data_IF_579332203213
#
_entry.id   IF_579332203213
#
_cell.length_a   1.000
_cell.length_b   1.000
_cell.length_c   1.000
_cell.angle_alpha   90.00
_cell.angle_beta   90.00
_cell.angle_gamma   90.00
#
_symmetry.space_group_name_H-M   'P 1'
#
loop_
_entity.id
_entity.type
_entity.pdbx_description
1 polymer ?
2 water ?
#
# COMPACT_ATOMS: atom_id res chain seq x y z
N UNK A 31 16.15 10.21 -18.57
CA UNK A 31 15.10 9.89 -19.54
C UNK A 31 15.30 8.50 -20.14
N UNK A 32 14.50 7.53 -19.68
CA UNK A 32 14.74 6.13 -19.96
C UNK A 32 14.36 5.70 -21.38
N UNK A 33 13.61 6.50 -22.12
CA UNK A 33 13.29 6.12 -23.49
C UNK A 33 14.53 6.06 -24.36
N UNK A 34 15.57 6.81 -23.98
CA UNK A 34 16.83 6.79 -24.72
C UNK A 34 17.54 5.44 -24.65
N UNK A 35 17.26 4.65 -23.62
CA UNK A 35 17.80 3.29 -23.48
C UNK A 35 16.75 2.23 -23.79
N UNK A 36 15.71 2.60 -24.54
CA UNK A 36 14.73 1.66 -25.03
C UNK A 36 13.70 1.22 -24.02
N UNK A 37 13.47 2.02 -22.98
CA UNK A 37 12.49 1.71 -21.95
C UNK A 37 11.37 2.74 -21.98
N UNK A 38 10.42 2.58 -21.05
CA UNK A 38 9.22 3.39 -20.99
C UNK A 38 9.17 4.12 -19.66
N UNK A 39 8.93 5.42 -19.70
CA UNK A 39 8.66 6.17 -18.46
C UNK A 39 7.36 5.66 -17.85
N UNK A 40 7.42 5.23 -16.59
CA UNK A 40 6.32 4.51 -15.96
C UNK A 40 5.49 5.37 -15.00
N UNK A 41 5.94 6.58 -14.66
CA UNK A 41 5.10 7.51 -13.92
C UNK A 41 4.83 7.20 -12.47
N UNK A 42 5.64 6.34 -11.84
CA UNK A 42 5.53 6.04 -10.42
C UNK A 42 6.82 6.41 -9.72
N UNK A 43 6.71 6.92 -8.50
CA UNK A 43 7.87 7.37 -7.75
C UNK A 43 8.83 6.21 -7.44
N UNK A 44 8.28 5.05 -7.06
CA UNK A 44 9.12 3.91 -6.70
C UNK A 44 9.62 3.13 -7.91
N UNK A 45 8.85 3.07 -8.98
CA UNK A 45 9.31 2.34 -10.18
C UNK A 45 9.21 3.27 -11.38
N UNK A 46 10.20 4.14 -11.58
CA UNK A 46 10.10 5.16 -12.64
C UNK A 46 10.22 4.63 -14.05
N UNK A 47 10.63 3.39 -14.25
CA UNK A 47 10.87 2.86 -15.59
C UNK A 47 10.21 1.51 -15.74
N UNK A 48 9.76 1.21 -16.95
CA UNK A 48 9.15 -0.08 -17.28
C UNK A 48 9.89 -0.70 -18.45
N UNK A 49 10.08 -2.02 -18.38
CA UNK A 49 10.82 -2.77 -19.39
C UNK A 49 9.86 -3.79 -19.99
N UNK A 50 9.34 -3.49 -21.18
CA UNK A 50 8.62 -4.50 -21.94
C UNK A 50 9.59 -5.55 -22.45
N UNK A 51 9.18 -6.80 -22.36
CA UNK A 51 10.02 -7.90 -22.80
C UNK A 51 9.25 -8.76 -23.79
N UNK A 52 9.96 -9.46 -24.68
CA UNK A 52 9.28 -10.35 -25.64
C UNK A 52 8.60 -11.53 -24.98
N UNK A 53 8.85 -11.77 -23.70
CA UNK A 53 8.19 -12.83 -22.95
C UNK A 53 6.67 -12.75 -22.98
N UNK A 54 6.11 -11.62 -23.39
CA UNK A 54 4.84 -11.21 -22.82
C UNK A 54 4.97 -10.64 -21.42
N UNK A 55 6.19 -10.59 -20.90
CA UNK A 55 6.46 -10.03 -19.59
C UNK A 55 6.68 -8.54 -19.67
N UNK A 56 6.35 -7.87 -18.57
CA UNK A 56 6.66 -6.46 -18.38
C UNK A 56 7.24 -6.30 -16.99
N UNK A 57 8.33 -5.55 -16.87
CA UNK A 57 9.01 -5.39 -15.60
C UNK A 57 9.09 -3.92 -15.26
N UNK A 58 8.63 -3.55 -14.06
CA UNK A 58 8.84 -2.20 -13.54
C UNK A 58 10.05 -2.24 -12.61
N UNK A 59 10.89 -1.20 -12.69
CA UNK A 59 12.17 -1.20 -11.99
C UNK A 59 12.35 0.11 -11.25
N UNK A 60 13.05 0.03 -10.14
CA UNK A 60 13.41 1.23 -9.39
C UNK A 60 14.52 0.94 -8.41
N UNK A 61 14.97 2.01 -7.76
CA UNK A 61 15.95 1.95 -6.68
C UNK A 61 15.33 2.59 -5.43
N UNK A 62 15.33 1.85 -4.31
CA UNK A 62 14.80 2.36 -3.04
C UNK A 62 15.95 2.61 -2.07
N UNK A 63 15.90 3.75 -1.40
CA UNK A 63 16.84 4.07 -0.33
C UNK A 63 16.22 5.17 0.52
N UNK A 64 16.69 5.26 1.76
CA UNK A 64 16.14 6.31 2.62
C UNK A 64 16.61 7.70 2.21
N UNK A 65 17.81 7.89 1.64
CA UNK A 65 18.13 9.24 1.13
C UNK A 65 17.24 9.68 -0.02
N UNK A 66 16.68 8.73 -0.78
CA UNK A 66 15.79 9.08 -1.88
C UNK A 66 14.36 9.30 -1.40
N UNK A 67 13.94 8.62 -0.34
CA UNK A 67 12.60 8.77 0.22
C UNK A 67 12.73 8.76 1.73
N UNK A 68 13.21 9.87 2.32
CA UNK A 68 13.48 9.85 3.77
C UNK A 68 12.25 9.57 4.61
N UNK A 69 11.04 9.85 4.11
CA UNK A 69 9.84 9.57 4.89
C UNK A 69 9.62 8.08 5.09
N UNK A 70 10.33 7.22 4.36
CA UNK A 70 10.25 5.78 4.64
C UNK A 70 10.77 5.43 6.03
N UNK A 71 11.58 6.30 6.65
CA UNK A 71 12.01 6.04 8.02
C UNK A 71 10.88 6.22 9.01
N UNK A 72 9.74 6.75 8.58
CA UNK A 72 8.58 6.93 9.43
C UNK A 72 7.77 5.66 9.64
N UNK A 73 8.18 4.54 9.04
CA UNK A 73 7.54 3.24 9.26
C UNK A 73 8.57 2.28 9.88
N UNK A 74 8.62 2.24 11.20
CA UNK A 74 9.64 1.46 11.91
C UNK A 74 8.93 0.51 12.88
N UNK A 75 9.21 -0.78 12.74
CA UNK A 75 8.62 -1.81 13.60
C UNK A 75 9.76 -2.49 14.35
N UNK A 76 9.68 -2.45 15.68
CA UNK A 76 10.66 -3.08 16.57
C UNK A 76 12.08 -2.62 16.22
N UNK A 77 12.22 -1.32 15.97
CA UNK A 77 13.49 -0.69 15.66
C UNK A 77 13.98 -0.85 14.24
N UNK A 78 13.28 -1.58 13.39
CA UNK A 78 13.70 -1.79 12.02
C UNK A 78 12.86 -0.93 11.07
N UNK A 79 13.52 -0.28 10.13
CA UNK A 79 12.80 0.39 9.05
C UNK A 79 12.36 -0.66 8.04
N UNK A 80 11.06 -0.95 7.99
CA UNK A 80 10.50 -1.88 7.03
C UNK A 80 9.70 -1.09 6.00
N UNK A 81 9.84 -1.49 4.74
CA UNK A 81 8.91 -1.02 3.72
C UNK A 81 7.51 -1.48 4.10
N UNK A 82 6.52 -0.59 4.12
CA UNK A 82 5.18 -1.05 4.48
C UNK A 82 4.65 -2.02 3.43
N UNK A 83 4.03 -3.10 3.89
CA UNK A 83 3.45 -4.08 2.98
C UNK A 83 2.51 -3.47 1.97
N UNK A 84 1.79 -2.41 2.34
CA UNK A 84 0.87 -1.81 1.39
C UNK A 84 1.63 -1.17 0.22
N UNK A 85 2.94 -0.93 0.34
CA UNK A 85 3.67 -0.45 -0.83
C UNK A 85 3.58 -1.46 -1.97
N UNK A 86 3.65 -2.75 -1.64
CA UNK A 86 3.59 -3.75 -2.71
C UNK A 86 2.20 -3.81 -3.33
N UNK A 87 1.15 -3.49 -2.57
CA UNK A 87 -0.18 -3.45 -3.17
C UNK A 87 -0.31 -2.24 -4.08
N UNK A 88 0.16 -1.08 -3.61
CA UNK A 88 0.19 0.14 -4.44
C UNK A 88 0.92 -0.10 -5.76
N UNK A 89 2.09 -0.78 -5.72
CA UNK A 89 2.81 -1.07 -6.95
C UNK A 89 2.03 -2.02 -7.85
N UNK A 90 1.38 -3.03 -7.26
CA UNK A 90 0.56 -3.92 -8.07
C UNK A 90 -0.60 -3.17 -8.74
N UNK A 91 -1.25 -2.26 -7.99
CA UNK A 91 -2.34 -1.48 -8.56
C UNK A 91 -1.84 -0.61 -9.71
N UNK A 92 -0.61 -0.09 -9.59
CA UNK A 92 -0.08 0.77 -10.63
C UNK A 92 0.29 -0.04 -11.87
N UNK A 93 0.98 -1.16 -11.68
CA UNK A 93 1.37 -2.00 -12.82
C UNK A 93 0.16 -2.64 -13.48
N UNK A 94 -0.80 -3.12 -12.67
CA UNK A 94 -1.98 -3.74 -13.24
C UNK A 94 -2.78 -2.78 -14.09
N UNK A 95 -2.96 -1.56 -13.60
CA UNK A 95 -3.65 -0.54 -14.39
C UNK A 95 -2.93 -0.28 -15.70
N UNK A 96 -1.61 -0.17 -15.66
CA UNK A 96 -0.87 0.03 -16.91
C UNK A 96 -0.99 -1.18 -17.83
N UNK A 97 -1.29 -2.35 -17.30
CA UNK A 97 -1.35 -3.56 -18.12
C UNK A 97 -2.76 -3.94 -18.51
N UNK A 98 -3.75 -3.13 -18.14
CA UNK A 98 -5.15 -3.40 -18.43
C UNK A 98 -5.90 -4.21 -17.40
N UNK A 99 -5.31 -4.42 -16.21
CA UNK A 99 -5.89 -5.27 -15.17
C UNK A 99 -6.17 -4.37 -13.96
N UNK A 100 -7.40 -3.86 -13.88
CA UNK A 100 -7.75 -2.87 -12.87
C UNK A 100 -7.98 -3.46 -11.48
N UNK A 101 -7.70 -4.75 -11.29
CA UNK A 101 -7.96 -5.38 -9.99
C UNK A 101 -6.75 -6.20 -9.56
N UNK A 102 -6.40 -6.06 -8.28
CA UNK A 102 -5.46 -6.98 -7.64
C UNK A 102 -6.36 -8.08 -7.07
N UNK A 103 -6.56 -9.14 -7.87
CA UNK A 103 -7.35 -10.28 -7.43
C UNK A 103 -6.79 -10.86 -6.13
N UNK A 104 -5.45 -10.86 -6.01
CA UNK A 104 -4.79 -11.60 -4.95
C UNK A 104 -3.36 -11.07 -4.83
N UNK A 105 -2.95 -10.73 -3.61
CA UNK A 105 -1.53 -10.45 -3.35
C UNK A 105 -1.17 -10.96 -1.96
N UNK A 106 -0.11 -11.75 -1.89
CA UNK A 106 0.32 -12.38 -0.64
C UNK A 106 1.73 -11.92 -0.36
N UNK A 107 1.95 -11.34 0.82
CA UNK A 107 3.28 -10.86 1.15
C UNK A 107 4.15 -12.00 1.68
N UNK A 108 5.46 -11.89 1.44
CA UNK A 108 6.39 -12.92 1.88
C UNK A 108 7.43 -12.25 2.76
N UNK A 109 8.69 -12.25 2.37
CA UNK A 109 9.75 -11.68 3.20
C UNK A 109 9.58 -10.17 3.28
N UNK A 110 9.82 -9.56 4.44
CA UNK A 110 9.79 -8.10 4.53
C UNK A 110 11.06 -7.50 3.94
N UNK A 111 10.99 -6.20 3.64
CA UNK A 111 12.14 -5.48 3.13
C UNK A 111 12.62 -4.49 4.19
N UNK A 112 13.81 -4.71 4.72
CA UNK A 112 14.38 -3.84 5.76
C UNK A 112 15.35 -2.87 5.09
N UNK A 113 15.14 -1.58 5.30
CA UNK A 113 15.99 -0.55 4.73
C UNK A 113 16.98 -0.08 5.80
N UNK A 114 18.26 -0.34 5.57
CA UNK A 114 19.28 0.23 6.42
C UNK A 114 19.45 1.71 6.15
N UNK A 115 20.16 2.39 7.06
CA UNK A 115 20.47 3.79 6.84
C UNK A 115 21.30 3.97 5.57
N UNK A 116 22.22 3.04 5.33
CA UNK A 116 23.14 3.09 4.20
C UNK A 116 22.61 2.35 2.96
N UNK A 117 21.55 1.56 3.11
CA UNK A 117 21.20 0.59 2.10
C UNK A 117 20.66 1.25 0.84
N UNK A 118 20.99 0.65 -0.30
CA UNK A 118 20.31 0.93 -1.56
C UNK A 118 19.86 -0.41 -2.13
N UNK A 119 18.65 -0.46 -2.65
CA UNK A 119 18.06 -1.72 -3.06
C UNK A 119 17.43 -1.56 -4.44
N UNK A 120 17.74 -2.48 -5.35
CA UNK A 120 17.04 -2.55 -6.63
C UNK A 120 15.70 -3.27 -6.42
N UNK A 121 14.65 -2.75 -7.03
CA UNK A 121 13.34 -3.36 -6.91
C UNK A 121 12.82 -3.71 -8.30
N UNK A 122 12.06 -4.80 -8.37
CA UNK A 122 11.41 -5.22 -9.61
C UNK A 122 9.94 -5.55 -9.34
N UNK A 123 9.08 -5.17 -10.27
CA UNK A 123 7.71 -5.67 -10.32
C UNK A 123 7.56 -6.38 -11.67
N UNK A 124 7.25 -7.67 -11.62
CA UNK A 124 7.28 -8.51 -12.80
C UNK A 124 5.86 -8.97 -13.10
N UNK A 125 5.33 -8.56 -14.25
CA UNK A 125 3.97 -8.89 -14.64
C UNK A 125 4.03 -9.81 -15.84
N UNK A 126 3.37 -10.96 -15.75
CA UNK A 126 3.48 -12.01 -16.75
C UNK A 126 2.10 -12.41 -17.25
N UNK A 127 1.92 -12.43 -18.56
CA UNK A 127 0.66 -12.87 -19.13
C UNK A 127 0.49 -14.38 -18.89
N UNK A 128 -0.77 -14.82 -18.87
CA UNK A 128 -1.10 -16.21 -18.59
C UNK A 128 -1.75 -16.83 -19.81
N UNK A 129 -2.18 -18.08 -19.66
CA UNK A 129 -2.95 -18.75 -20.70
C UNK A 129 -4.42 -18.33 -20.69
N UNK A 130 -4.84 -17.53 -19.71
CA UNK A 130 -6.18 -16.97 -19.67
C UNK A 130 -6.07 -15.46 -19.78
N UNK A 131 -6.58 -14.84 -20.84
CA UNK A 131 -6.50 -13.38 -20.95
C UNK A 131 -7.30 -12.69 -19.87
N UNK A 132 -6.94 -11.44 -19.61
CA UNK A 132 -7.51 -10.70 -18.51
C UNK A 132 -7.00 -11.10 -17.14
N UNK A 133 -6.10 -12.07 -17.06
CA UNK A 133 -5.54 -12.53 -15.79
C UNK A 133 -4.03 -12.67 -15.95
N UNK A 134 -3.28 -12.00 -15.06
CA UNK A 134 -1.82 -11.97 -15.14
C UNK A 134 -1.23 -12.19 -13.76
N UNK A 135 -0.09 -12.87 -13.72
CA UNK A 135 0.61 -12.99 -12.45
C UNK A 135 1.48 -11.76 -12.23
N UNK A 136 1.77 -11.49 -10.95
CA UNK A 136 2.63 -10.38 -10.58
C UNK A 136 3.50 -10.85 -9.42
N UNK A 137 4.77 -10.44 -9.43
CA UNK A 137 5.65 -10.74 -8.32
C UNK A 137 6.56 -9.54 -8.09
N UNK A 138 6.95 -9.36 -6.83
CA UNK A 138 7.73 -8.22 -6.35
C UNK A 138 9.03 -8.72 -5.74
N UNK A 139 10.15 -8.09 -6.10
CA UNK A 139 11.46 -8.58 -5.70
C UNK A 139 12.39 -7.42 -5.38
N UNK A 140 13.42 -7.70 -4.60
CA UNK A 140 14.44 -6.71 -4.32
C UNK A 140 15.79 -7.39 -4.29
N UNK A 141 16.85 -6.58 -4.43
CA UNK A 141 18.20 -7.08 -4.37
C UNK A 141 19.11 -5.97 -3.86
N UNK A 142 19.86 -6.27 -2.80
CA UNK A 142 20.97 -5.44 -2.35
C UNK A 142 22.22 -5.81 -3.13
N UNK A 143 23.21 -4.91 -3.10
CA UNK A 143 24.37 -5.02 -3.97
C UNK A 143 25.08 -6.37 -3.80
N UNK A 144 25.61 -6.63 -2.61
CA UNK A 144 26.21 -7.93 -2.30
C UNK A 144 25.11 -8.84 -1.76
N UNK A 145 24.29 -9.34 -2.68
CA UNK A 145 23.16 -10.15 -2.26
C UNK A 145 22.44 -10.77 -3.45
N UNK A 146 21.42 -11.56 -3.13
CA UNK A 146 20.61 -12.29 -4.09
C UNK A 146 19.21 -11.70 -4.13
N UNK A 147 18.41 -12.15 -5.10
CA UNK A 147 17.05 -11.67 -5.22
C UNK A 147 16.19 -12.22 -4.08
N UNK A 148 15.28 -11.39 -3.57
CA UNK A 148 14.38 -11.76 -2.49
C UNK A 148 12.97 -11.47 -2.97
N UNK A 149 12.07 -12.44 -2.79
CA UNK A 149 10.68 -12.27 -3.22
C UNK A 149 9.87 -11.68 -2.05
N UNK A 150 9.23 -10.54 -2.30
CA UNK A 150 8.48 -9.86 -1.27
C UNK A 150 6.98 -10.02 -1.42
N UNK A 151 6.50 -10.38 -2.61
CA UNK A 151 5.06 -10.56 -2.81
C UNK A 151 4.82 -11.30 -4.12
N UNK A 152 3.73 -12.07 -4.14
CA UNK A 152 3.28 -12.76 -5.35
C UNK A 152 1.76 -12.66 -5.41
N UNK A 153 1.23 -12.58 -6.62
CA UNK A 153 -0.21 -12.44 -6.73
C UNK A 153 -0.70 -12.51 -8.16
N UNK A 154 -1.95 -12.10 -8.32
CA UNK A 154 -2.74 -12.26 -9.55
C UNK A 154 -3.45 -10.94 -9.83
N UNK A 155 -3.29 -10.42 -11.03
CA UNK A 155 -4.00 -9.23 -11.47
C UNK A 155 -5.17 -9.64 -12.35
N UNK A 156 -6.32 -9.02 -12.15
CA UNK A 156 -7.53 -9.41 -12.83
C UNK A 156 -8.29 -8.21 -13.37
N UNK A 157 -9.35 -8.52 -14.10
CA UNK A 157 -10.19 -7.50 -14.70
C UNK A 157 -11.34 -7.16 -13.77
N UNK A 158 -11.72 -5.88 -13.78
CA UNK A 158 -12.93 -5.40 -13.12
C UNK A 158 -13.14 -5.87 -11.69
N UNK A 159 -14.39 -5.87 -11.26
CA UNK A 159 -14.75 -6.23 -9.92
C UNK A 159 -16.12 -5.69 -9.55
N UNK A 160 -16.48 -5.80 -8.28
CA UNK A 160 -17.74 -5.21 -7.82
C UNK A 160 -17.66 -3.70 -7.80
N UNK A 161 -18.69 -2.99 -8.27
CA UNK A 161 -18.66 -1.54 -8.21
C UNK A 161 -18.66 -1.06 -6.78
N UNK A 162 -18.07 0.10 -6.50
CA UNK A 162 -18.09 0.61 -5.13
C UNK A 162 -19.47 1.13 -4.78
N UNK A 163 -19.71 1.24 -3.50
CA UNK A 163 -20.98 1.80 -3.10
C UNK A 163 -20.79 3.26 -2.71
N UNK A 164 -21.86 4.05 -2.75
CA UNK A 164 -21.74 5.47 -2.38
C UNK A 164 -21.68 5.65 -0.88
N UNK A 165 -21.39 6.89 -0.48
CA UNK A 165 -21.33 7.31 0.92
C UNK A 165 -22.51 8.23 1.20
N UNK A 166 -23.61 7.72 1.75
CA UNK A 166 -24.84 8.53 1.83
C UNK A 166 -24.83 9.59 2.94
N UNK A 167 -24.07 9.40 4.01
CA UNK A 167 -23.93 10.42 5.06
C UNK A 167 -22.60 10.19 5.79
N UNK A 168 -22.08 11.26 6.38
CA UNK A 168 -20.83 11.17 7.14
C UNK A 168 -20.84 12.09 8.36
N UNK A 169 -20.52 11.57 9.56
CA UNK A 169 -20.25 10.16 9.86
C UNK A 169 -21.51 9.30 9.72
N UNK A 170 -21.37 7.97 9.70
CA UNK A 170 -22.55 7.14 9.86
C UNK A 170 -23.17 7.48 11.20
N UNK A 171 -24.43 7.08 11.40
CA UNK A 171 -25.16 7.67 12.52
C UNK A 171 -25.68 6.58 13.45
N UNK A 172 -25.86 6.99 14.67
CA UNK A 172 -25.65 6.12 15.79
C UNK A 172 -24.20 5.76 16.01
N UNK A 173 -23.26 6.50 15.40
CA UNK A 173 -21.83 6.22 15.54
C UNK A 173 -21.27 7.00 16.72
N UNK A 174 -20.60 6.30 17.63
CA UNK A 174 -20.05 6.91 18.82
C UNK A 174 -18.60 7.34 18.59
N UNK A 175 -18.27 8.59 18.89
CA UNK A 175 -16.87 9.03 18.76
C UNK A 175 -15.96 8.24 19.68
N UNK A 176 -14.86 7.74 19.09
CA UNK A 176 -13.82 7.02 19.79
C UNK A 176 -12.71 7.99 20.17
N UNK A 177 -12.11 7.78 21.33
CA UNK A 177 -10.96 8.59 21.73
C UNK A 177 -9.73 8.01 21.08
N UNK A 178 -9.15 8.74 20.13
CA UNK A 178 -7.92 8.31 19.46
C UNK A 178 -6.70 9.09 19.94
N UNK A 179 -6.85 9.84 21.04
CA UNK A 179 -5.74 10.43 21.76
C UNK A 179 -4.66 9.40 22.02
N UNK A 180 -3.41 9.76 21.73
CA UNK A 180 -2.33 8.83 21.98
C UNK A 180 -2.49 7.47 21.34
N UNK A 181 -3.35 7.36 20.31
CA UNK A 181 -3.43 6.12 19.54
C UNK A 181 -2.05 5.68 19.06
N UNK A 182 -1.24 6.64 18.60
CA UNK A 182 0.09 6.31 18.10
C UNK A 182 1.09 6.06 19.22
N UNK A 183 0.93 6.72 20.38
CA UNK A 183 1.77 6.37 21.51
C UNK A 183 1.50 4.93 21.96
N UNK A 184 0.23 4.53 21.91
CA UNK A 184 -0.13 3.14 22.21
C UNK A 184 0.51 2.17 21.23
N UNK A 185 0.42 2.46 19.93
CA UNK A 185 1.04 1.60 18.93
C UNK A 185 2.55 1.54 19.15
N UNK A 186 3.16 2.67 19.53
CA UNK A 186 4.59 2.71 19.76
C UNK A 186 4.99 1.77 20.89
N UNK A 187 4.15 1.67 21.90
CA UNK A 187 4.43 0.85 23.08
C UNK A 187 4.45 -0.64 22.72
N UNK A 188 3.72 -1.03 21.68
CA UNK A 188 3.73 -2.37 21.16
C UNK A 188 4.74 -2.60 20.06
N UNK A 189 5.64 -1.63 19.84
CA UNK A 189 6.71 -1.78 18.87
C UNK A 189 6.50 -1.13 17.52
N UNK A 190 5.38 -0.43 17.29
CA UNK A 190 5.08 0.11 15.97
C UNK A 190 5.23 1.62 16.07
N UNK A 191 6.37 2.13 15.61
CA UNK A 191 6.73 3.55 15.78
C UNK A 191 6.42 4.27 14.47
N UNK A 192 5.23 4.88 14.39
CA UNK A 192 4.79 5.58 13.18
C UNK A 192 5.28 7.02 13.21
N UNK A 193 5.99 7.42 12.17
CA UNK A 193 6.52 8.76 12.11
C UNK A 193 5.56 9.74 11.47
N UNK A 194 6.00 10.99 11.32
CA UNK A 194 5.08 12.04 10.83
C UNK A 194 4.27 11.69 9.59
N UNK A 195 4.92 11.12 8.57
CA UNK A 195 4.19 10.88 7.33
C UNK A 195 3.15 9.76 7.44
N UNK A 196 3.20 8.95 8.51
CA UNK A 196 2.26 7.86 8.68
C UNK A 196 1.21 8.14 9.74
N UNK A 197 1.36 9.20 10.54
CA UNK A 197 0.40 9.49 11.62
C UNK A 197 -0.78 10.26 11.04
N UNK A 198 -1.61 9.52 10.33
CA UNK A 198 -2.68 10.09 9.52
C UNK A 198 -4.04 9.97 10.15
N UNK A 199 -4.20 9.10 11.14
CA UNK A 199 -5.51 8.94 11.77
C UNK A 199 -5.88 10.19 12.55
N UNK A 200 -7.06 10.74 12.27
CA UNK A 200 -7.54 11.96 12.93
C UNK A 200 -8.76 11.74 13.81
N UNK A 201 -9.79 11.05 13.31
CA UNK A 201 -10.98 10.80 14.11
C UNK A 201 -11.49 9.40 13.81
N UNK A 202 -12.15 8.78 14.78
CA UNK A 202 -12.72 7.46 14.58
C UNK A 202 -14.03 7.35 15.36
N UNK A 203 -14.94 6.51 14.84
CA UNK A 203 -16.20 6.16 15.50
C UNK A 203 -16.42 4.67 15.39
N UNK A 204 -17.14 4.12 16.34
CA UNK A 204 -17.74 2.80 16.18
C UNK A 204 -19.12 2.97 15.56
N UNK A 205 -19.36 2.27 14.47
CA UNK A 205 -20.63 2.33 13.74
C UNK A 205 -21.21 0.92 13.70
N UNK A 206 -22.10 0.62 14.63
CA UNK A 206 -22.58 -0.75 14.75
C UNK A 206 -21.41 -1.67 15.03
N UNK A 207 -21.23 -2.68 14.18
CA UNK A 207 -20.10 -3.59 14.30
C UNK A 207 -18.91 -3.17 13.45
N UNK A 208 -19.02 -2.07 12.72
CA UNK A 208 -17.96 -1.57 11.87
C UNK A 208 -17.19 -0.44 12.52
N UNK A 209 -15.97 -0.23 12.01
CA UNK A 209 -15.12 0.89 12.34
C UNK A 209 -15.16 1.92 11.22
N UNK A 210 -15.34 3.20 11.56
CA UNK A 210 -15.20 4.27 10.58
C UNK A 210 -14.22 5.30 11.10
N UNK A 211 -13.49 5.92 10.17
CA UNK A 211 -12.39 6.80 10.52
C UNK A 211 -12.17 7.85 9.44
N UNK A 212 -11.73 9.03 9.88
CA UNK A 212 -11.16 10.06 9.02
C UNK A 212 -9.64 9.97 9.12
N UNK A 213 -8.98 9.86 7.96
CA UNK A 213 -7.54 9.65 7.87
C UNK A 213 -7.01 10.60 6.80
N UNK A 214 -5.93 11.35 7.10
CA UNK A 214 -5.42 12.28 6.11
C UNK A 214 -3.92 12.52 6.26
N UNK A 215 -3.27 12.84 5.14
CA UNK A 215 -1.83 13.07 5.12
C UNK A 215 -1.50 14.43 5.76
N UNK A 216 -0.27 14.57 6.29
CA UNK A 216 0.19 15.89 6.72
C UNK A 216 0.14 16.88 5.55
N UNK A 217 -0.07 18.15 5.88
CA UNK A 217 -0.19 19.17 4.85
C UNK A 217 1.10 19.26 4.04
N UNK A 218 0.95 19.42 2.72
CA UNK A 218 2.11 19.56 1.86
C UNK A 218 2.79 18.26 1.48
N UNK A 219 2.12 17.12 1.65
CA UNK A 219 2.66 15.85 1.23
C UNK A 219 2.53 15.69 -0.28
N UNK A 220 3.65 15.53 -0.97
CA UNK A 220 3.64 15.35 -2.41
C UNK A 220 3.12 13.95 -2.74
N UNK A 221 2.03 13.87 -3.50
CA UNK A 221 1.43 12.59 -3.87
C UNK A 221 1.34 12.42 -5.38
N UNK A 222 2.03 13.29 -6.14
CA UNK A 222 1.90 13.28 -7.59
C UNK A 222 2.28 11.93 -8.20
N UNK A 223 3.32 11.28 -7.69
CA UNK A 223 3.84 10.09 -8.34
C UNK A 223 3.36 8.80 -7.68
N UNK A 224 2.22 8.84 -7.02
CA UNK A 224 1.64 7.67 -6.37
C UNK A 224 0.19 7.52 -6.80
N UNK A 225 -0.32 6.29 -6.73
CA UNK A 225 -1.73 6.06 -6.90
C UNK A 225 -2.39 6.49 -5.60
N UNK A 226 -2.08 5.78 -4.52
CA UNK A 226 -2.43 6.15 -3.16
C UNK A 226 -1.16 6.18 -2.32
N UNK A 227 -0.79 7.37 -1.82
CA UNK A 227 0.46 7.52 -1.09
C UNK A 227 0.59 6.44 -0.01
N UNK A 228 1.75 5.76 0.09
CA UNK A 228 1.89 4.67 1.08
C UNK A 228 1.55 5.05 2.51
N UNK A 229 1.83 6.28 2.93
CA UNK A 229 1.56 6.63 4.32
C UNK A 229 0.07 6.70 4.61
N UNK A 230 -0.71 7.11 3.62
CA UNK A 230 -2.15 7.16 3.77
C UNK A 230 -2.76 5.78 3.57
N UNK A 231 -2.28 5.06 2.55
CA UNK A 231 -2.65 3.64 2.39
C UNK A 231 -2.39 2.86 3.67
N UNK A 232 -1.22 3.06 4.31
CA UNK A 232 -0.92 2.28 5.49
C UNK A 232 -1.82 2.68 6.67
N UNK A 233 -2.08 3.97 6.81
CA UNK A 233 -2.94 4.41 7.91
C UNK A 233 -4.37 3.91 7.73
N UNK A 234 -4.81 3.71 6.48
CA UNK A 234 -6.12 3.10 6.24
C UNK A 234 -6.19 1.71 6.85
N UNK A 235 -5.11 0.94 6.73
CA UNK A 235 -5.05 -0.42 7.25
C UNK A 235 -4.76 -0.43 8.75
N UNK A 236 -3.80 0.39 9.22
CA UNK A 236 -3.42 0.26 10.61
C UNK A 236 -4.44 0.91 11.55
N UNK A 237 -5.42 1.63 11.01
CA UNK A 237 -6.48 2.18 11.85
C UNK A 237 -7.38 1.10 12.42
N UNK A 238 -7.31 -0.12 11.88
CA UNK A 238 -8.12 -1.23 12.39
C UNK A 238 -7.79 -1.55 13.84
N UNK A 239 -6.56 -1.25 14.29
CA UNK A 239 -6.16 -1.54 15.68
C UNK A 239 -7.15 -0.95 16.68
N UNK A 240 -9.19 0.99 15.84
CA UNK A 240 -9.48 1.06 17.26
C UNK A 240 -10.58 0.06 17.59
N UNK A 252 -2.03 -3.71 16.55
CA UNK A 252 -0.62 -3.65 16.15
C UNK A 252 -0.16 -4.90 15.41
N UNK A 253 -0.54 -5.02 14.12
CA UNK A 253 -0.16 -6.14 13.29
C UNK A 253 0.19 -5.64 11.90
N UNK A 254 0.74 -6.56 11.06
CA UNK A 254 1.15 -6.27 9.68
C UNK A 254 0.21 -6.95 8.70
N UNK A 255 -0.13 -6.27 7.60
CA UNK A 255 -0.87 -6.93 6.52
C UNK A 255 -0.12 -8.16 6.01
N UNK A 256 -0.89 -9.16 5.58
CA UNK A 256 -0.31 -10.39 5.04
C UNK A 256 -0.88 -10.73 3.66
N UNK A 257 -2.20 -10.95 3.56
CA UNK A 257 -2.81 -11.37 2.31
C UNK A 257 -3.95 -10.44 1.94
N UNK A 258 -3.97 -10.01 0.67
CA UNK A 258 -4.93 -9.09 0.10
C UNK A 258 -5.76 -9.79 -0.97
N UNK A 259 -7.05 -9.53 -0.99
CA UNK A 259 -7.91 -10.07 -2.02
C UNK A 259 -8.81 -8.94 -2.53
N UNK A 260 -8.89 -8.81 -3.85
CA UNK A 260 -9.83 -7.94 -4.55
C UNK A 260 -9.66 -6.47 -4.15
N UNK A 261 -8.49 -5.93 -4.49
CA UNK A 261 -8.16 -4.53 -4.23
C UNK A 261 -8.39 -3.73 -5.50
N UNK A 262 -9.12 -2.61 -5.39
CA UNK A 262 -9.34 -1.71 -6.51
C UNK A 262 -9.10 -0.28 -6.06
N UNK A 263 -8.47 0.49 -6.93
CA UNK A 263 -8.21 1.91 -6.68
C UNK A 263 -8.98 2.71 -7.71
N UNK A 264 -9.91 3.56 -7.25
CA UNK A 264 -10.79 4.28 -8.17
C UNK A 264 -10.30 5.67 -8.48
N UNK A 265 -9.37 6.21 -7.70
CA UNK A 265 -8.93 7.59 -7.86
C UNK A 265 -7.50 7.71 -7.41
N UNK A 266 -6.75 8.60 -8.07
CA UNK A 266 -5.38 8.92 -7.69
C UNK A 266 -5.30 10.35 -7.16
N UNK A 267 -4.24 10.63 -6.42
CA UNK A 267 -4.01 11.96 -5.87
C UNK A 267 -4.83 12.31 -4.63
N UNK A 268 -5.51 11.34 -4.02
CA UNK A 268 -6.32 11.63 -2.83
C UNK A 268 -5.41 11.82 -1.62
N UNK A 269 -5.69 12.86 -0.83
CA UNK A 269 -4.88 13.13 0.36
C UNK A 269 -5.64 12.95 1.67
N UNK A 270 -6.95 12.73 1.62
CA UNK A 270 -7.77 12.58 2.82
C UNK A 270 -8.88 11.60 2.54
N UNK A 271 -9.11 10.66 3.48
CA UNK A 271 -10.04 9.57 3.26
C UNK A 271 -11.06 9.45 4.38
N UNK A 272 -12.25 8.98 4.00
CA UNK A 272 -13.25 8.43 4.92
C UNK A 272 -13.29 6.92 4.72
N UNK A 273 -13.12 6.17 5.82
CA UNK A 273 -12.81 4.75 5.75
C UNK A 273 -13.85 3.98 6.55
N UNK A 274 -14.28 2.83 6.02
CA UNK A 274 -15.20 1.94 6.72
C UNK A 274 -14.62 0.54 6.68
N UNK A 275 -14.41 -0.04 7.87
CA UNK A 275 -13.78 -1.36 8.01
C UNK A 275 -14.81 -2.30 8.62
N UNK A 276 -14.96 -3.48 8.00
CA UNK A 276 -15.89 -4.51 8.46
C UNK A 276 -15.12 -5.76 8.84
N UNK A 277 -14.95 -6.08 10.13
CA UNK A 277 -14.21 -7.29 10.50
C UNK A 277 -14.96 -8.61 10.30
N UNK A 278 -16.21 -8.59 9.82
CA UNK A 278 -16.89 -9.86 9.58
C UNK A 278 -16.45 -10.52 8.28
N UNK A 279 -15.80 -9.76 7.40
CA UNK A 279 -14.98 -10.35 6.35
C UNK A 279 -13.77 -9.47 6.08
N UNK A 280 -13.21 -8.89 7.16
CA UNK A 280 -12.06 -7.97 7.16
C UNK A 280 -11.90 -7.18 5.87
N UNK A 281 -12.92 -6.39 5.53
CA UNK A 281 -12.98 -5.61 4.31
C UNK A 281 -12.93 -4.12 4.59
N UNK A 282 -12.45 -3.38 3.59
CA UNK A 282 -12.24 -1.94 3.66
C UNK A 282 -13.00 -1.27 2.52
N UNK A 283 -13.59 -0.12 2.82
CA UNK A 283 -14.06 0.82 1.80
C UNK A 283 -13.51 2.18 2.19
N UNK A 284 -13.00 2.90 1.21
CA UNK A 284 -12.56 4.28 1.44
C UNK A 284 -13.13 5.22 0.39
N UNK A 285 -13.57 6.40 0.84
CA UNK A 285 -14.06 7.47 -0.01
C UNK A 285 -13.22 8.73 0.23
N UNK A 286 -13.27 9.68 -0.70
CA UNK A 286 -12.66 10.97 -0.39
C UNK A 286 -13.61 11.84 0.45
N UNK A 287 -13.15 13.06 0.75
CA UNK A 287 -13.91 13.97 1.61
C UNK A 287 -15.28 14.33 1.03
N UNK A 288 -15.49 14.09 -0.26
CA UNK A 288 -16.77 14.37 -0.91
C UNK A 288 -17.58 13.11 -1.16
N UNK A 289 -17.15 11.98 -0.62
CA UNK A 289 -17.89 10.74 -0.76
C UNK A 289 -17.64 9.99 -2.05
N UNK A 290 -16.71 10.44 -2.85
CA UNK A 290 -16.48 9.69 -4.07
C UNK A 290 -15.57 8.49 -3.78
N UNK A 291 -15.80 7.34 -4.42
CA UNK A 291 -15.03 6.14 -4.07
C UNK A 291 -13.54 6.35 -4.38
N UNK A 292 -12.70 5.75 -3.53
CA UNK A 292 -11.24 5.81 -3.71
C UNK A 292 -10.65 4.39 -3.69
N UNK A 293 -11.02 3.59 -2.69
CA UNK A 293 -10.35 2.31 -2.52
C UNK A 293 -11.31 1.27 -1.95
N UNK A 294 -11.21 0.04 -2.49
CA UNK A 294 -11.87 -1.12 -1.89
C UNK A 294 -10.87 -2.25 -1.75
N UNK A 295 -10.91 -2.92 -0.59
CA UNK A 295 -10.19 -4.18 -0.33
C UNK A 295 -11.23 -5.23 0.00
N UNK A 296 -11.40 -6.21 -0.90
CA UNK A 296 -12.38 -7.26 -0.69
C UNK A 296 -12.12 -8.10 0.55
N UNK A 297 -10.85 -8.39 0.83
CA UNK A 297 -10.52 -9.14 2.03
C UNK A 297 -9.07 -8.89 2.38
N UNK A 298 -8.77 -8.70 3.67
CA UNK A 298 -7.39 -8.50 4.11
C UNK A 298 -7.15 -9.30 5.36
N UNK A 299 -6.11 -10.13 5.34
CA UNK A 299 -5.72 -10.96 6.47
C UNK A 299 -4.38 -10.46 7.00
N UNK A 300 -4.26 -10.35 8.32
CA UNK A 300 -3.06 -9.83 8.94
C UNK A 300 -2.19 -10.97 9.46
N UNK A 301 -0.99 -10.61 9.92
CA UNK A 301 -0.03 -11.57 10.46
C UNK A 301 0.81 -10.87 11.54
N UNK A 302 1.75 -11.62 12.10
CA UNK A 302 2.62 -11.15 13.18
C UNK A 302 4.05 -10.96 12.67
N UNK A 303 4.94 -10.56 13.57
CA UNK A 303 6.35 -10.34 13.26
C UNK A 303 6.99 -11.56 12.58
N UNK A 308 15.47 -11.76 10.43
CA UNK A 308 16.69 -11.23 9.82
C UNK A 308 16.64 -9.70 9.76
N UNK A 309 17.61 -9.10 9.08
CA UNK A 309 17.68 -7.66 8.92
C UNK A 309 19.02 -7.12 9.35
N UNK A 310 19.44 -6.03 8.70
CA UNK A 310 20.63 -5.31 9.13
C UNK A 310 20.41 -4.74 10.53
N UNK A 311 21.48 -4.27 11.14
CA UNK A 311 21.42 -3.78 12.51
C UNK A 311 21.09 -2.29 12.54
N UNK A 312 20.31 -1.90 13.54
CA UNK A 312 19.89 -0.52 13.69
C UNK A 312 21.05 0.37 14.11
N UNK A 313 21.03 1.61 13.60
CA UNK A 313 21.92 2.68 14.03
C UNK A 313 23.38 2.36 13.72
#
# INVERSE_FOLDING_TARGET
MGSSHHHHHHDYDIPTTENLYFQGHMHPAGDVTAVGLTEAGHAFVPAAVDLPDGQRVWTGRLSLPSYPWLADHQVLGQVLLPGVVWVELALHAGHQAGCDSVDELTLQSPLVLGASDTVQVRVVVTETEEPGTRTVSMHSRRDDGSWVTHAEGILGAGGPPPEPLPEWPPTGAMPLDVEGFYDELAAGGYHYGPQFRCLRRAWRAGEDLVAEISLPEGTDVDAYGLHPGLFDAAVHSVACARTSAGAGDDGPRLPFAFSDVRLFATGVTSLRVRIDPQNSSWQAWDESGLPVLTIGRLVLRSAAARRTGARRQA
#
